data_IF_322797369925
#
_entry.id   IF_322797369925
#
_cell.length_a   1.000
_cell.length_b   1.000
_cell.length_c   1.000
_cell.angle_alpha   90.00
_cell.angle_beta   90.00
_cell.angle_gamma   90.00
#
_symmetry.space_group_name_H-M   'P 1'
#
loop_
_entity.id
_entity.type
_entity.pdbx_description
1 polymer ?
#
# COMPACT_ATOMS: atom_id res chain seq x y z
N UNK A 1 2.09 27.47 -6.98
CA UNK A 1 2.70 26.69 -6.01
C UNK A 1 3.76 26.70 -4.87
N UNK A 2 4.86 27.39 -5.89
CA UNK A 2 5.94 27.38 -5.14
C UNK A 2 6.33 28.30 -3.77
N UNK A 3 5.15 29.09 -3.69
CA UNK A 3 5.36 30.40 -2.30
C UNK A 3 4.97 29.34 -1.66
N UNK A 4 4.05 28.54 -1.60
CA UNK A 4 3.25 27.83 -0.15
C UNK A 4 4.46 26.31 -0.18
N UNK A 5 5.48 26.40 -1.00
CA UNK A 5 6.65 25.02 -0.97
C UNK A 5 8.17 26.27 -0.07
N UNK A 6 7.93 27.14 -0.49
CA UNK A 6 9.39 27.82 -0.32
C UNK A 6 8.53 28.28 1.50
N UNK A 7 7.31 28.37 1.71
CA UNK A 7 7.18 29.32 3.21
C UNK A 7 7.54 27.89 4.26
N UNK A 8 7.24 26.64 3.84
CA UNK A 8 7.10 25.21 4.23
C UNK A 8 8.66 25.49 4.35
N UNK A 9 9.49 25.36 3.55
CA UNK A 9 10.77 25.31 3.59
C UNK A 9 11.98 26.18 4.57
N UNK A 10 11.73 27.47 4.62
CA UNK A 10 11.75 28.36 5.74
C UNK A 10 10.85 28.77 6.42
N UNK A 11 9.96 27.82 7.14
CA UNK A 11 9.33 27.91 8.21
C UNK A 11 10.27 27.36 9.24
N UNK A 12 10.74 27.85 10.63
CA UNK A 12 11.21 27.17 11.34
C UNK A 12 10.04 26.04 12.56
N UNK A 13 8.40 26.06 11.86
CA UNK A 13 7.80 25.46 12.57
C UNK A 13 6.46 25.80 11.27
N UNK A 14 5.50 24.74 11.90
CA UNK A 14 4.09 24.95 11.03
C UNK A 14 3.13 24.19 12.07
N UNK A 15 2.01 24.82 12.08
CA UNK A 15 0.64 23.88 13.08
C UNK A 15 -0.19 23.29 12.13
N UNK A 16 -0.69 22.28 12.07
CA UNK A 16 -1.82 21.45 11.58
C UNK A 16 -3.53 21.27 12.25
N UNK A 17 -4.09 22.13 11.79
CA UNK A 17 -5.72 22.12 12.17
C UNK A 17 -6.58 21.00 11.54
N UNK A 18 -6.47 20.33 12.94
CA UNK A 18 -6.95 18.86 12.25
C UNK A 18 -8.70 18.95 12.64
N UNK A 19 -9.27 20.26 12.77
CA UNK A 19 -10.71 20.52 13.01
C UNK A 19 -11.09 21.28 11.53
N UNK A 20 -12.36 20.64 10.75
CA UNK A 20 -13.05 21.55 9.21
C UNK A 20 -12.95 22.86 9.90
N UNK A 21 -12.08 23.68 8.88
CA UNK A 21 -12.26 24.88 9.40
C UNK A 21 -12.52 25.56 7.66
N UNK A 22 -13.21 24.89 6.33
CA UNK A 22 -12.91 25.34 5.11
C UNK A 22 -14.51 24.63 5.26
N UNK A 23 -15.37 25.33 3.90
CA UNK A 23 -16.94 24.57 3.44
C UNK A 23 -15.95 25.00 1.78
N UNK A 24 -15.78 23.20 1.17
CA UNK A 24 -15.37 23.34 -0.38
C UNK A 24 -16.72 23.31 -0.72
N UNK A 25 -17.18 24.56 -1.85
CA UNK A 25 -17.46 24.67 -2.90
C UNK A 25 -17.76 23.83 -3.90
N UNK A 26 -17.98 22.98 -4.52
CA UNK A 26 -18.43 22.40 -6.04
C UNK A 26 -19.15 23.41 -6.80
N UNK A 27 -18.26 23.99 -8.16
CA UNK A 27 -19.70 25.14 -8.97
C UNK A 27 -19.88 24.06 -9.97
N UNK A 28 -21.08 24.20 -9.99
CA UNK A 28 -22.41 23.49 -10.83
C UNK A 28 -21.88 23.67 -12.44
N UNK A 29 -21.24 25.48 -12.38
CA UNK A 29 -21.37 25.48 -13.78
C UNK A 29 -19.82 25.29 -14.36
N UNK A 30 -19.20 24.51 -14.08
CA UNK A 30 -17.69 23.93 -14.66
C UNK A 30 -16.91 25.22 -14.76
N UNK A 31 -16.95 26.14 -14.02
CA UNK A 31 -15.98 27.02 -14.21
C UNK A 31 -14.26 27.15 -13.29
N UNK A 32 -14.78 25.75 -12.72
CA UNK A 32 -13.40 25.50 -11.65
C UNK A 32 -12.07 25.53 -12.80
N UNK A 33 -11.19 25.33 -12.52
CA UNK A 33 -9.85 25.05 -12.89
C UNK A 33 -9.85 23.74 -12.82
N UNK A 34 -9.81 23.37 -11.50
CA UNK A 34 -10.03 21.51 -11.96
C UNK A 34 -10.93 20.96 -13.10
N UNK A 35 -12.00 21.70 -13.64
CA UNK A 35 -12.33 21.08 -14.43
C UNK A 35 -12.38 21.51 -16.06
N UNK A 36 -11.43 22.50 -16.00
CA UNK A 36 -10.80 22.70 -17.69
C UNK A 36 -9.39 22.27 -17.63
N UNK A 37 -8.82 20.65 -17.31
CA UNK A 37 -7.85 20.20 -17.62
C UNK A 37 -7.90 19.50 -18.61
N UNK A 38 -8.21 19.82 -19.84
CA UNK A 38 -8.27 19.39 -21.27
C UNK A 38 -7.91 21.05 -22.13
N UNK A 39 -7.80 22.08 -21.11
CA UNK A 39 -7.19 23.21 -21.64
C UNK A 39 -5.79 23.10 -21.77
N UNK A 40 -4.94 23.52 -23.61
CA UNK A 40 -4.08 23.61 -23.44
C UNK A 40 -3.36 24.29 -21.72
N UNK A 41 -3.99 25.89 -21.75
CA UNK A 41 -3.68 26.87 -20.91
C UNK A 41 -3.66 26.23 -19.53
N UNK A 42 -4.48 25.42 -19.08
CA UNK A 42 -4.32 24.82 -17.86
C UNK A 42 -3.14 24.13 -18.25
N UNK A 43 -2.78 22.94 -18.46
CA UNK A 43 -1.86 22.09 -19.07
C UNK A 43 -0.53 22.93 -18.63
N UNK A 44 -0.01 24.12 -19.58
CA UNK A 44 0.85 24.90 -19.36
C UNK A 44 1.04 25.61 -17.89
N UNK A 45 0.31 26.08 -17.34
CA UNK A 45 0.06 26.83 -16.34
C UNK A 45 0.82 25.77 -15.12
N UNK A 46 0.28 24.86 -15.01
CA UNK A 46 0.74 23.74 -14.25
C UNK A 46 1.77 23.29 -14.45
N UNK A 47 1.88 23.03 -15.43
CA UNK A 47 3.54 22.47 -16.05
C UNK A 47 4.94 23.47 -14.91
N UNK A 48 4.15 24.76 -15.78
CA UNK A 48 5.43 25.79 -15.03
C UNK A 48 4.96 26.29 -13.71
N UNK A 49 4.23 25.70 -13.13
CA UNK A 49 3.86 25.66 -11.23
C UNK A 49 4.70 24.67 -10.81
N UNK A 50 4.96 23.41 -11.36
CA UNK A 50 5.38 22.35 -11.05
C UNK A 50 6.48 22.62 -11.16
N UNK A 51 7.45 22.93 -12.55
CA UNK A 51 8.98 23.83 -12.55
C UNK A 51 9.12 24.60 -11.20
N UNK A 52 8.22 25.66 -11.24
CA UNK A 52 8.59 26.89 -9.92
C UNK A 52 9.08 25.95 -8.72
N UNK A 53 7.83 24.84 -8.51
CA UNK A 53 8.01 23.95 -7.08
C UNK A 53 9.00 23.55 -6.92
N UNK A 54 9.66 22.88 -8.22
CA UNK A 54 10.47 21.56 -8.39
C UNK A 54 11.77 22.73 -8.02
N UNK A 55 12.08 23.75 -8.76
CA UNK A 55 12.74 24.94 -8.61
C UNK A 55 13.42 25.27 -7.43
N UNK A 56 12.28 25.59 -6.39
CA UNK A 56 12.13 25.82 -4.79
C UNK A 56 12.93 24.88 -3.57
N UNK A 57 12.47 23.77 -4.63
CA UNK A 57 12.90 22.44 -3.85
C UNK A 57 14.50 21.76 -3.66
N UNK A 58 14.81 22.13 -4.96
CA UNK A 58 16.02 21.78 -5.60
C UNK A 58 16.44 22.81 -4.80
N UNK A 59 16.20 24.31 -4.78
CA UNK A 59 17.29 25.24 -4.05
C UNK A 59 17.43 25.07 -2.81
N UNK A 60 16.26 24.82 -1.75
CA UNK A 60 16.30 24.91 -0.73
C UNK A 60 15.83 23.43 0.20
N UNK A 61 16.13 22.23 -0.65
CA UNK A 61 15.32 21.26 0.19
C UNK A 61 16.74 20.54 -0.06
N UNK A 62 16.50 19.58 1.22
CA UNK A 62 18.13 18.77 1.33
C UNK A 62 17.83 17.47 0.56
N UNK A 63 18.46 16.19 -0.04
CA UNK A 63 18.65 15.80 -1.07
C UNK A 63 17.37 14.68 -0.71
N UNK A 64 17.20 14.35 0.02
CA UNK A 64 15.71 13.03 0.93
C UNK A 64 14.74 14.06 0.35
N UNK A 65 14.55 15.35 0.84
CA UNK A 65 13.22 16.01 -0.06
C UNK A 65 13.08 16.23 -1.24
N UNK A 66 14.36 15.99 -2.40
CA UNK A 66 14.01 16.30 -3.68
C UNK A 66 13.43 14.92 -4.00
N UNK A 67 14.33 13.87 -4.02
CA UNK A 67 13.85 12.24 -4.13
C UNK A 67 12.55 12.42 -3.81
N UNK A 68 11.93 12.83 -2.27
CA UNK A 68 10.50 12.46 -1.77
C UNK A 68 9.57 13.34 -2.92
N UNK A 69 9.84 14.52 -3.20
CA UNK A 69 8.92 15.64 -4.15
C UNK A 69 9.19 15.18 -5.41
N UNK A 70 10.41 14.61 -6.21
CA UNK A 70 10.06 13.60 -7.36
C UNK A 70 8.88 12.36 -7.89
N UNK A 71 9.20 11.84 -6.03
CA UNK A 71 8.63 10.46 -6.18
C UNK A 71 7.06 10.77 -5.79
N UNK A 72 6.84 11.84 -5.01
CA UNK A 72 5.36 11.97 -4.61
C UNK A 72 4.52 13.71 -5.12
N UNK A 73 5.09 14.53 -4.77
CA UNK A 73 4.47 16.20 -5.22
C UNK A 73 4.74 16.50 -6.37
N UNK A 74 5.68 16.07 -7.14
CA UNK A 74 5.88 16.09 -8.48
C UNK A 74 4.85 15.74 -9.04
N UNK A 75 4.77 14.02 -9.27
CA UNK A 75 4.55 13.21 -9.84
C UNK A 75 2.66 13.29 -9.50
N UNK A 76 2.22 13.31 -8.44
CA UNK A 76 0.89 12.83 -7.65
C UNK A 76 -0.13 13.62 -8.44
N UNK A 77 -0.05 14.68 -9.13
CA UNK A 77 -1.39 14.93 -9.79
C UNK A 77 -1.05 14.94 -11.49
N UNK A 78 0.04 14.92 -11.75
CA UNK A 78 -0.09 14.42 -13.47
C UNK A 78 -1.43 13.25 -14.50
N UNK A 79 -1.48 12.56 -13.27
CA UNK A 79 -2.63 11.65 -13.76
C UNK A 79 -3.80 12.25 -14.33
N UNK A 80 -4.02 13.21 -13.70
CA UNK A 80 -5.10 14.06 -14.38
C UNK A 80 -5.08 14.36 -15.22
N UNK A 81 -4.22 15.09 -15.44
CA UNK A 81 -3.88 15.61 -17.36
C UNK A 81 -3.51 14.25 -18.19
N UNK A 82 -3.22 12.86 -17.78
CA UNK A 82 -2.89 11.88 -18.07
C UNK A 82 -4.60 11.13 -18.92
N UNK A 83 -5.19 11.73 -18.16
CA UNK A 83 -6.66 11.13 -18.02
C UNK A 83 -6.94 11.79 -19.64
N UNK A 84 -6.74 12.86 -19.95
CA UNK A 84 -7.08 14.32 -21.04
C UNK A 84 -6.23 13.27 -22.73
N UNK A 85 -5.46 12.43 -22.57
CA UNK A 85 -4.73 11.81 -23.79
C UNK A 85 -5.63 11.50 -24.21
N UNK A 86 -6.55 10.66 -24.40
CA UNK A 86 -7.62 10.29 -25.39
C UNK A 86 -8.41 11.54 -25.88
N UNK A 87 -8.17 11.63 -26.81
CA UNK A 87 -8.93 12.57 -27.76
C UNK A 87 -8.16 14.16 -27.73
N UNK A 88 -7.41 14.33 -27.24
CA UNK A 88 -6.87 15.64 -27.46
C UNK A 88 -6.07 15.93 -28.33
N UNK A 89 -5.82 17.10 -28.91
CA UNK A 89 -5.43 17.17 -30.35
C UNK A 89 -3.51 17.31 -30.04
N UNK A 90 -3.02 17.16 -30.92
CA UNK A 90 -1.33 17.12 -31.42
C UNK A 90 -0.68 18.19 -30.17
N UNK A 91 -1.46 19.83 -30.07
CA UNK A 91 -0.90 20.52 -29.60
C UNK A 91 -0.67 20.56 -28.31
N UNK A 92 -1.87 19.76 -26.97
CA UNK A 92 -2.08 19.22 -26.29
C UNK A 92 -0.69 18.52 -26.20
N UNK A 93 -1.14 17.61 -26.85
CA UNK A 93 -0.08 16.40 -26.61
C UNK A 93 1.23 16.43 -26.51
N UNK A 94 2.03 16.98 -27.64
CA UNK A 94 3.49 18.05 -27.55
C UNK A 94 3.36 18.60 -26.03
N UNK A 95 3.10 19.46 -25.87
CA UNK A 95 3.08 20.03 -24.65
C UNK A 95 3.37 19.16 -23.61
N UNK A 96 1.99 18.11 -23.11
CA UNK A 96 2.36 17.29 -22.16
C UNK A 96 3.85 16.47 -22.07
N UNK A 97 4.19 15.87 -23.51
CA UNK A 97 5.17 14.98 -23.74
C UNK A 97 6.46 15.68 -23.49
N UNK A 98 6.54 17.16 -24.06
CA UNK A 98 7.77 17.61 -23.83
C UNK A 98 7.77 17.87 -22.04
N UNK A 99 6.55 18.81 -21.62
CA UNK A 99 6.79 19.40 -20.28
C UNK A 99 7.17 18.29 -19.07
N UNK A 100 5.91 16.95 -19.40
CA UNK A 100 6.61 16.46 -18.59
C UNK A 100 8.12 15.90 -18.64
N UNK A 101 8.56 15.50 -19.71
CA UNK A 101 9.52 14.55 -19.96
C UNK A 101 11.21 16.22 -19.23
N UNK A 102 10.93 17.34 -19.59
CA UNK A 102 11.72 18.37 -18.90
C UNK A 102 11.17 18.42 -17.65
N UNK A 103 10.31 18.09 -16.35
CA UNK A 103 10.18 18.65 -15.08
C UNK A 103 10.74 16.97 -14.70
N UNK A 104 11.32 15.90 -15.27
CA UNK A 104 11.72 14.41 -14.55
C UNK A 104 13.29 15.00 -15.14
N UNK A 105 13.73 16.06 -15.93
CA UNK A 105 14.99 15.67 -15.93
C UNK A 105 16.03 16.14 -14.82
N UNK A 106 16.94 15.36 -14.76
CA UNK A 106 17.88 15.16 -13.25
C UNK A 106 17.42 14.39 -12.38
N UNK A 107 16.07 14.26 -11.80
CA UNK A 107 15.10 13.64 -10.89
C UNK A 107 15.10 11.85 -11.39
N UNK A 108 14.38 11.67 -9.70
CA UNK A 108 14.42 9.97 -10.38
C UNK A 108 13.24 10.01 -11.51
N UNK A 109 12.42 9.12 -12.21
CA UNK A 109 12.33 9.12 -13.28
C UNK A 109 10.62 8.48 -13.09
N UNK A 110 9.53 8.63 -13.47
CA UNK A 110 7.96 8.91 -12.74
C UNK A 110 7.66 7.40 -12.64
N UNK A 111 8.65 6.55 -13.56
CA UNK A 111 8.27 4.72 -13.13
C UNK A 111 8.70 4.73 -11.97
N UNK A 112 9.44 5.56 -11.05
CA UNK A 112 9.89 5.13 -9.69
C UNK A 112 9.00 6.33 -8.96
N UNK A 113 8.06 7.13 -9.00
CA UNK A 113 7.16 7.58 -8.38
C UNK A 113 6.13 6.62 -7.45
N UNK A 114 5.37 7.02 -6.56
CA UNK A 114 4.29 6.76 -5.92
C UNK A 114 2.94 6.48 -6.02
N UNK A 115 2.90 6.95 -7.59
CA UNK A 115 2.02 6.91 -8.63
C UNK A 115 1.60 5.17 -8.85
N UNK A 116 0.07 5.05 -8.91
CA UNK A 116 -0.53 3.46 -8.96
C UNK A 116 0.16 3.14 -10.60
N UNK A 117 0.31 1.88 -9.89
CA UNK A 117 0.98 1.19 -11.63
C UNK A 117 0.35 1.53 -13.46
N UNK A 118 -1.08 1.89 -12.92
CA UNK A 118 -1.67 2.58 -14.45
C UNK A 118 -1.08 3.97 -14.85
N UNK A 119 -0.52 4.51 -14.36
CA UNK A 119 -0.67 5.81 -14.06
C UNK A 119 0.97 6.17 -14.12
N UNK A 120 2.16 4.85 -13.39
CA UNK A 120 3.48 5.15 -14.15
C UNK A 120 3.82 4.48 -15.58
N UNK A 121 3.10 3.29 -16.24
CA UNK A 121 2.79 2.88 -17.40
C UNK A 121 2.10 4.30 -18.49
N UNK A 122 1.21 4.61 -18.19
CA UNK A 122 1.12 6.51 -18.87
C UNK A 122 2.46 7.51 -18.66
N UNK A 123 2.36 7.40 -17.71
CA UNK A 123 3.62 8.72 -17.56
C UNK A 123 5.03 8.13 -18.24
N UNK A 124 5.52 6.46 -18.34
CA UNK A 124 6.43 6.20 -18.93
C UNK A 124 6.38 6.34 -20.14
N UNK A 125 5.40 6.28 -20.69
CA UNK A 125 4.98 6.22 -21.93
C UNK A 125 5.16 8.08 -22.85
N UNK A 126 4.65 8.45 -22.01
CA UNK A 126 4.13 9.87 -22.36
C UNK A 126 5.94 10.34 -22.62
N UNK A 127 6.36 10.23 -20.83
CA UNK A 127 8.20 10.50 -21.43
C UNK A 127 9.05 10.55 -22.64
N UNK A 128 7.93 8.79 -23.52
CA UNK A 128 8.94 8.60 -24.42
C UNK A 128 8.26 8.96 -25.93
N UNK A 129 7.15 9.63 -25.55
CA UNK A 129 6.62 10.31 -26.66
C UNK A 129 5.48 9.13 -27.34
N UNK A 130 5.29 8.22 -27.06
CA UNK A 130 4.22 7.08 -27.39
C UNK A 130 2.55 7.29 -27.12
N UNK A 131 2.21 7.85 -27.94
CA UNK A 131 0.77 8.47 -27.64
C UNK A 131 -0.30 7.23 -27.73
N UNK A 132 -0.17 6.36 -28.80
CA UNK A 132 -1.03 5.56 -29.13
C UNK A 132 -0.98 4.47 -27.92
N UNK A 133 -0.03 3.89 -27.47
CA UNK A 133 0.36 3.02 -26.36
C UNK A 133 -0.29 3.53 -25.06
N UNK A 134 -0.31 4.97 -25.14
CA UNK A 134 -0.72 5.61 -23.77
C UNK A 134 -2.10 5.67 -23.77
N UNK A 135 -2.72 5.53 -24.91
CA UNK A 135 -4.40 5.91 -25.31
C UNK A 135 -4.92 4.57 -25.19
N UNK A 136 -4.07 3.03 -25.46
CA UNK A 136 -4.34 1.54 -25.42
C UNK A 136 -4.64 1.34 -23.74
N UNK A 137 -3.87 2.23 -22.63
CA UNK A 137 -3.85 1.75 -21.10
C UNK A 137 -4.56 2.47 -21.09
N UNK A 138 -4.56 3.56 -21.33
CA UNK A 138 -6.24 4.59 -20.55
C UNK A 138 -7.57 3.86 -20.66
N UNK A 139 -7.60 3.60 -22.44
CA UNK A 139 -8.64 2.88 -22.38
C UNK A 139 -9.10 1.63 -21.73
N UNK A 140 -7.94 0.83 -21.64
CA UNK A 140 -8.06 -0.59 -20.87
C UNK A 140 -8.48 -0.16 -19.58
N UNK A 141 -8.32 0.84 -19.04
CA UNK A 141 -8.13 1.06 -17.39
C UNK A 141 -10.04 1.52 -17.46
N UNK A 142 -10.65 2.23 -18.04
CA UNK A 142 -11.56 2.67 -19.05
C UNK A 142 -12.65 1.88 -19.04
N UNK A 143 -12.14 0.78 -19.59
CA UNK A 143 -12.90 -0.51 -20.13
C UNK A 143 -13.09 -1.60 -18.60
N UNK A 144 -12.24 -1.31 -17.85
CA UNK A 144 -12.33 -2.32 -16.47
C UNK A 144 -11.67 -1.24 -15.25
N UNK A 145 -13.42 -1.01 -14.91
CA UNK A 145 -13.24 -0.45 -13.83
C UNK A 145 -13.11 -0.80 -11.93
N UNK A 146 -12.75 -2.05 -12.27
CA UNK A 146 -12.40 -2.63 -11.03
C UNK A 146 -10.70 -2.78 -10.76
N UNK A 147 -10.81 -3.52 -9.50
CA UNK A 147 -9.67 -3.89 -8.47
C UNK A 147 -8.42 -4.41 -10.11
N UNK A 148 -7.18 -3.67 -10.24
CA UNK A 148 -6.69 -3.94 -11.31
C UNK A 148 -5.96 -5.89 -11.40
N UNK A 149 -6.08 -5.94 -12.51
CA UNK A 149 -5.24 -8.13 -12.45
C UNK A 149 -4.03 -7.98 -12.02
N UNK A 150 -3.67 -8.87 -10.80
CA UNK A 150 -2.23 -9.05 -10.80
C UNK A 150 -1.67 -10.32 -10.65
N UNK A 151 -0.61 -10.53 -10.89
CA UNK A 151 0.31 -11.91 -10.93
C UNK A 151 1.60 -11.90 -9.73
N UNK A 152 1.80 -12.53 -9.31
CA UNK A 152 3.22 -12.75 -8.84
C UNK A 152 3.82 -13.35 -9.70
N UNK A 153 5.09 -13.09 -9.92
CA UNK A 153 6.31 -13.14 -10.60
C UNK A 153 7.10 -13.45 -9.96
N UNK A 154 8.23 -14.59 -10.03
CA UNK A 154 9.36 -14.57 -8.98
C UNK A 154 9.20 -14.46 -7.42
N UNK A 155 9.60 -12.53 -7.63
CA UNK A 155 10.10 -11.68 -6.11
C UNK A 155 9.18 -10.59 -5.95
N UNK A 156 8.39 -10.56 -7.46
CA UNK A 156 7.65 -9.05 -8.01
C UNK A 156 6.07 -9.51 -8.25
N UNK A 157 5.12 -8.62 -7.39
CA UNK A 157 3.71 -8.51 -8.00
C UNK A 157 3.64 -7.45 -8.84
N UNK A 158 3.30 -8.22 -10.18
CA UNK A 158 2.94 -7.28 -11.88
C UNK A 158 1.66 -6.72 -11.84
N UNK A 159 1.51 -6.05 -12.61
CA UNK A 159 -0.19 -5.73 -13.01
C UNK A 159 -0.40 -6.35 -14.64
N UNK A 160 -1.42 -7.09 -15.03
CA UNK A 160 -1.59 -7.26 -16.15
C UNK A 160 -2.38 -5.91 -16.74
N UNK A 161 -1.63 -5.22 -17.20
CA UNK A 161 -1.91 -3.94 -18.03
C UNK A 161 -1.57 -4.52 -19.68
N UNK A 162 -1.88 -3.23 -20.96
CA UNK A 162 -2.41 -3.63 -21.90
C UNK A 162 0.14 -3.51 -22.01
N UNK A 163 0.06 -4.44 -22.92
CA UNK A 163 1.89 -4.47 -23.42
C UNK A 163 2.65 -4.81 -21.80
N UNK A 164 2.28 -4.90 -20.95
CA UNK A 164 3.16 -5.55 -19.83
C UNK A 164 4.19 -7.11 -20.44
N UNK A 165 3.09 -7.90 -21.19
CA UNK A 165 3.83 -8.91 -21.40
C UNK A 165 4.33 -8.96 -22.69
N UNK A 166 4.54 -8.05 -23.17
CA UNK A 166 4.61 -7.40 -24.65
C UNK A 166 6.11 -7.40 -24.72
N UNK A 167 7.04 -7.95 -24.89
CA UNK A 167 8.49 -7.81 -25.07
C UNK A 167 8.63 -6.95 -26.20
N UNK A 168 8.08 -6.89 -27.54
CA UNK A 168 7.95 -6.32 -28.24
C UNK A 168 7.80 -4.48 -27.99
N UNK A 169 6.93 -4.22 -27.09
CA UNK A 169 6.59 -3.41 -26.79
C UNK A 169 7.71 -2.58 -25.74
N UNK A 170 8.99 -3.10 -25.68
CA UNK A 170 10.11 -2.36 -25.06
C UNK A 170 10.17 -1.76 -23.56
N UNK A 171 9.03 -2.06 -22.89
CA UNK A 171 8.80 -1.06 -21.90
C UNK A 171 9.37 -2.27 -20.97
N UNK A 172 10.17 -1.42 -19.94
CA UNK A 172 10.92 -2.45 -18.64
C UNK A 172 10.07 -3.16 -17.41
N UNK A 173 9.72 -4.37 -17.18
CA UNK A 173 9.39 -5.21 -16.63
C UNK A 173 8.70 -4.14 -15.08
N UNK A 174 9.70 -3.44 -14.66
CA UNK A 174 9.30 -2.87 -13.38
C UNK A 174 8.52 -1.87 -13.66
N UNK A 175 8.19 -1.15 -14.32
CA UNK A 175 7.36 -0.01 -15.00
C UNK A 175 6.09 -0.60 -14.25
N UNK A 176 5.45 -2.01 -14.48
CA UNK A 176 4.50 -2.85 -14.02
C UNK A 176 4.62 -3.15 -12.73
N UNK A 177 5.39 -3.03 -12.12
CA UNK A 177 5.43 -4.04 -10.62
C UNK A 177 4.90 -3.20 -10.24
N UNK A 178 3.70 -3.76 -8.62
CA UNK A 178 3.46 -2.87 -7.53
C UNK A 178 5.32 -2.68 -6.71
N UNK A 179 4.94 -1.59 -5.83
CA UNK A 179 5.76 -0.80 -5.37
C UNK A 179 5.45 -1.76 -3.35
N UNK A 180 6.53 -1.44 -2.46
CA UNK A 180 6.34 -1.86 -1.15
C UNK A 180 4.92 -1.50 -0.60
N UNK A 181 4.85 -0.08 -0.76
CA UNK A 181 3.24 0.90 -0.63
C UNK A 181 2.36 0.41 -1.13
N UNK A 182 2.21 -0.33 -2.39
CA UNK A 182 1.14 -1.31 -2.63
C UNK A 182 0.92 -2.47 -2.23
N UNK A 183 1.72 -2.97 -1.09
CA UNK A 183 1.97 -4.44 -0.63
C UNK A 183 1.53 -3.91 0.63
N UNK A 184 0.43 -4.10 0.77
CA UNK A 184 0.17 -4.10 2.33
C UNK A 184 -0.12 -5.45 3.42
N UNK A 185 0.50 -5.14 4.39
CA UNK A 185 0.36 -6.16 5.30
C UNK A 185 -1.47 -5.93 5.68
N UNK A 186 -1.90 -7.65 5.94
CA UNK A 186 -3.37 -7.27 6.24
C UNK A 186 -3.41 -8.91 7.42
N UNK A 187 -4.42 -8.62 8.71
CA UNK A 187 -4.54 -9.61 9.37
C UNK A 187 -5.98 -10.07 10.03
N UNK A 188 -6.52 -10.93 10.27
CA UNK A 188 -7.90 -10.70 10.39
C UNK A 188 -8.00 -12.40 11.68
N UNK A 189 -8.13 -11.91 13.04
CA UNK A 189 -8.93 -13.44 13.82
C UNK A 189 -9.58 -13.83 13.33
N UNK A 190 -10.11 -14.53 13.17
CA UNK A 190 -11.12 -15.96 13.08
C UNK A 190 -11.28 -16.35 14.62
N UNK A 191 -10.97 -16.73 15.29
CA UNK A 191 -11.06 -17.68 16.63
C UNK A 191 -9.17 -17.48 17.51
N UNK A 192 -9.79 -17.38 19.11
CA UNK A 192 -9.00 -17.73 19.58
C UNK A 192 -9.57 -18.68 21.15
N UNK A 193 -8.99 -20.04 20.87
CA UNK A 193 -9.65 -20.84 21.98
C UNK A 193 -8.51 -21.47 22.71
N UNK A 194 -9.04 -22.40 24.15
CA UNK A 194 -7.46 -23.06 24.73
C UNK A 194 -7.73 -24.59 24.27
N UNK A 195 -6.88 -25.41 24.26
CA UNK A 195 -6.79 -26.52 24.26
C UNK A 195 -5.79 -27.04 25.60
N UNK A 196 -6.76 -27.55 26.57
CA UNK A 196 -5.52 -27.81 27.72
C UNK A 196 -4.75 -26.22 27.66
N UNK A 197 -3.41 -26.43 27.94
CA UNK A 197 -2.50 -25.48 28.48
C UNK A 197 -2.26 -24.66 27.10
N UNK A 198 -2.55 -24.92 25.92
CA UNK A 198 -2.55 -24.61 24.52
C UNK A 198 -3.59 -23.18 24.08
N UNK A 199 -2.99 -22.19 23.26
CA UNK A 199 -3.21 -21.29 23.23
C UNK A 199 -3.97 -21.72 21.18
N UNK A 200 -4.36 -21.92 21.09
CA UNK A 200 -4.95 -21.93 19.37
C UNK A 200 -5.47 -20.86 18.88
N UNK A 201 -5.01 -20.22 18.00
CA UNK A 201 -5.58 -18.76 17.04
C UNK A 201 -5.43 -19.04 16.29
N UNK A 202 -6.72 -18.73 14.91
CA UNK A 202 -6.75 -19.28 14.00
C UNK A 202 -7.59 -18.07 13.02
N UNK A 203 -6.83 -17.62 11.96
CA UNK A 203 -7.15 -16.31 11.40
C UNK A 203 -6.78 -16.69 9.66
N UNK A 204 -6.67 -15.18 8.98
CA UNK A 204 -6.33 -14.81 7.56
C UNK A 204 -5.06 -14.02 8.07
N UNK A 205 -4.05 -14.17 7.55
CA UNK A 205 -2.77 -13.41 7.38
C UNK A 205 -2.44 -13.57 5.46
N UNK A 206 -2.19 -12.28 5.28
CA UNK A 206 -2.43 -12.03 3.77
C UNK A 206 -1.38 -10.54 3.84
N UNK A 207 -0.98 -10.35 2.80
CA UNK A 207 -0.53 -9.03 1.57
C UNK A 207 -1.64 -8.60 0.89
N UNK A 208 -1.86 -7.17 0.96
CA UNK A 208 -3.04 -7.03 -0.18
C UNK A 208 -2.31 -6.07 -1.20
N UNK A 209 -2.69 -7.17 -2.17
CA UNK A 209 -1.70 -6.96 -3.44
C UNK A 209 -1.37 -8.31 -3.91
N UNK A 210 -1.17 -8.79 -3.09
CA UNK A 210 -0.42 -10.32 -3.71
C UNK A 210 -1.32 -11.46 -3.32
N UNK A 211 -1.85 -11.77 -4.87
CA UNK A 211 -2.79 -13.18 -4.76
C UNK A 211 -1.94 -13.98 -4.42
N UNK A 212 -2.04 -15.44 -4.06
CA UNK A 212 -2.07 -16.78 -3.84
C UNK A 212 -2.16 -17.93 -4.27
N UNK A 213 -2.94 -17.89 -5.80
CA UNK A 213 -3.28 -18.56 -6.72
C UNK A 213 -2.15 -19.42 -7.38
N UNK A 214 -1.64 -20.23 -6.84
CA UNK A 214 -0.38 -21.17 -7.91
C UNK A 214 0.90 -20.60 -7.37
N UNK A 215 1.07 -20.14 -6.18
CA UNK A 215 1.78 -19.25 -5.45
C UNK A 215 2.25 -19.68 -3.98
N UNK A 216 3.73 -19.87 -3.81
CA UNK A 216 4.23 -20.40 -2.66
C UNK A 216 4.12 -19.48 -1.34
N UNK A 217 2.87 -19.83 -0.45
CA UNK A 217 2.78 -18.34 0.41
C UNK A 217 2.98 -19.21 1.91
N UNK A 218 3.86 -18.81 2.67
CA UNK A 218 4.40 -19.27 3.95
C UNK A 218 3.62 -18.25 5.09
N UNK A 219 2.96 -18.55 6.13
CA UNK A 219 2.45 -17.34 7.33
C UNK A 219 3.58 -18.53 8.70
N UNK A 220 4.31 -17.58 9.37
CA UNK A 220 4.90 -17.33 10.20
C UNK A 220 4.11 -16.78 11.73
N UNK A 221 4.19 -17.42 12.68
CA UNK A 221 3.39 -16.56 13.94
C UNK A 221 4.30 -16.98 15.07
N UNK A 222 4.31 -15.86 15.84
CA UNK A 222 5.40 -16.02 17.79
C UNK A 222 4.75 -14.78 18.24
N UNK A 223 4.87 -15.12 19.57
CA UNK A 223 4.05 -14.30 20.25
C UNK A 223 5.75 -13.52 20.81
N UNK A 224 4.93 -12.10 20.98
CA UNK A 224 6.79 -11.68 21.64
C UNK A 224 6.23 -10.10 22.45
N UNK A 225 6.99 -9.85 23.46
CA UNK A 225 6.27 -8.71 24.99
C UNK A 225 7.45 -7.77 24.43
N UNK A 226 6.48 -6.53 24.99
CA UNK A 226 7.89 -5.41 25.22
C UNK A 226 9.31 -5.69 26.30
N UNK A 227 9.18 -6.72 27.10
CA UNK A 227 10.29 -7.42 28.07
C UNK A 227 11.21 -8.08 27.19
N UNK A 228 11.01 -8.46 25.70
CA UNK A 228 11.96 -9.14 24.77
C UNK A 228 11.91 -10.18 24.74
N UNK A 229 10.92 -10.71 25.07
CA UNK A 229 10.26 -12.34 25.40
C UNK A 229 9.70 -12.52 24.19
N UNK A 230 9.82 -13.80 22.96
CA UNK A 230 9.65 -14.21 22.13
C UNK A 230 9.45 -15.81 21.91
N UNK A 231 8.26 -16.17 21.93
CA UNK A 231 7.89 -17.38 21.71
C UNK A 231 7.35 -17.54 20.15
N UNK A 232 7.84 -18.95 19.71
CA UNK A 232 7.78 -19.31 18.45
C UNK A 232 5.85 -19.87 18.45
N UNK A 233 5.20 -19.96 17.79
CA UNK A 233 3.94 -20.43 17.56
C UNK A 233 3.82 -22.02 16.24
N UNK A 234 3.59 -23.06 16.49
CA UNK A 234 3.49 -23.87 15.65
C UNK A 234 2.57 -23.54 14.40
N UNK A 235 2.52 -23.12 13.73
CA UNK A 235 1.85 -22.82 12.38
C UNK A 235 1.62 -23.76 11.59
N UNK A 236 0.02 -24.08 11.11
CA UNK A 236 -0.83 -25.18 10.59
C UNK A 236 -1.54 -24.14 9.35
N UNK A 237 -0.54 -24.35 8.04
CA UNK A 237 -1.25 -23.16 6.73
C UNK A 237 -2.41 -24.02 6.63
N UNK A 238 -4.19 -23.56 5.92
CA UNK A 238 -5.14 -23.80 5.56
C UNK A 238 -5.39 -23.13 3.86
N UNK A 239 -6.44 -24.02 3.45
CA UNK A 239 -7.39 -23.36 2.31
C UNK A 239 -8.28 -22.67 3.00
N UNK A 240 -8.70 -20.85 2.55
CA UNK A 240 -9.53 -20.47 3.30
C UNK A 240 -10.36 -19.39 2.81
N UNK A 241 -11.44 -19.70 1.95
CA UNK A 241 -11.98 -18.94 0.35
C UNK A 241 -12.71 -17.46 1.62
N UNK A 242 -12.45 -17.48 3.03
CA UNK A 242 -12.97 -16.47 3.66
C UNK A 242 -11.87 -15.40 3.07
N UNK A 243 -10.47 -15.73 3.03
CA UNK A 243 -9.87 -14.94 2.41
C UNK A 243 -10.10 -14.23 0.94
N UNK A 244 -10.26 -14.54 0.21
CA UNK A 244 -10.59 -13.63 -0.94
C UNK A 244 -11.82 -13.46 -0.88
N UNK A 245 -12.88 -13.65 0.00
CA UNK A 245 -14.67 -12.85 -0.24
C UNK A 245 -13.76 -11.80 0.66
N UNK A 246 -13.16 -11.64 1.69
CA UNK A 246 -12.72 -10.94 2.46
C UNK A 246 -11.83 -9.63 1.86
N UNK A 247 -10.81 -9.56 1.17
CA UNK A 247 -10.20 -9.14 0.13
C UNK A 247 -11.11 -8.44 -1.12
N UNK A 248 -12.32 -9.13 -1.55
CA UNK A 248 -12.63 -9.09 -2.53
C UNK A 248 -11.98 -7.92 -3.72
N UNK A 249 -10.86 -8.93 -4.69
CA UNK A 249 -10.29 -8.45 -5.32
C UNK A 249 -11.03 -8.79 -6.52
N UNK A 250 -11.98 -8.94 -7.18
CA UNK A 250 -12.68 -9.07 -8.43
C UNK A 250 -11.79 -11.05 -8.82
N UNK A 251 -11.34 -11.30 -9.34
CA UNK A 251 -10.98 -12.75 -9.87
C UNK A 251 -9.56 -12.74 -9.34
N UNK A 252 -8.77 -12.28 -8.35
CA UNK A 252 -7.56 -12.90 -7.58
C UNK A 252 -8.28 -13.62 -6.46
N UNK A 253 -7.45 -14.47 -6.00
CA UNK A 253 -7.14 -15.33 -4.89
C UNK A 253 -6.50 -15.53 -4.10
N UNK A 254 -6.67 -15.39 -3.11
CA UNK A 254 -6.27 -15.39 -1.62
C UNK A 254 -6.49 -16.52 -1.13
N UNK A 255 -7.07 -17.68 -0.97
CA UNK A 255 -7.29 -18.67 -0.52
C UNK A 255 -6.14 -19.42 0.23
N UNK A 256 -5.03 -19.63 0.04
CA UNK A 256 -3.47 -19.81 0.69
C UNK A 256 -3.50 -18.94 2.40
N UNK A 257 -4.25 -17.88 2.47
CA UNK A 257 -3.96 -17.17 3.52
C UNK A 257 -4.22 -17.55 5.12
N UNK A 258 -5.13 -18.44 4.63
CA UNK A 258 -5.80 -19.24 6.10
C UNK A 258 -4.65 -19.69 7.11
N UNK A 259 -4.80 -19.70 8.20
CA UNK A 259 -4.18 -20.57 9.19
C UNK A 259 -4.51 -20.86 10.65
N UNK A 260 -4.04 -21.75 11.11
CA UNK A 260 -3.94 -21.92 12.26
C UNK A 260 -2.77 -21.90 13.72
N UNK A 261 -2.69 -21.18 14.35
CA UNK A 261 -0.91 -21.01 15.45
C UNK A 261 -1.45 -21.57 16.76
N UNK A 262 -0.24 -22.73 17.11
CA UNK A 262 -0.62 -22.83 18.49
C UNK A 262 0.32 -22.56 19.57
N UNK A 263 0.16 -22.27 20.53
CA UNK A 263 1.60 -22.00 21.51
C UNK A 263 1.26 -22.83 22.89
N UNK A 264 2.35 -23.28 23.67
CA UNK A 264 1.52 -23.65 24.77
C UNK A 264 2.64 -22.70 25.78
N UNK A 265 1.40 -22.56 26.87
CA UNK A 265 1.07 -21.38 28.34
C UNK A 265 2.84 -21.87 28.65
N UNK A 266 3.29 -23.28 28.74
CA UNK A 266 4.60 -23.23 29.87
C UNK A 266 5.85 -22.76 28.96
N UNK A 267 5.82 -22.41 27.97
CA UNK A 267 6.28 -22.04 26.69
C UNK A 267 6.69 -20.67 26.70
N UNK A 268 5.55 -19.94 26.82
CA UNK A 268 5.20 -18.19 27.43
C UNK A 268 5.95 -18.10 28.99
N UNK A 269 4.88 -19.16 29.70
CA UNK A 269 5.82 -18.57 31.09
C UNK A 269 6.65 -18.72 31.46
N UNK A 270 7.76 -20.00 30.75
CA UNK A 270 9.04 -20.25 30.38
C UNK A 270 10.18 -18.83 29.90
N UNK A 271 9.22 -17.79 29.17
CA UNK A 271 9.93 -16.99 28.46
C UNK A 271 9.33 -16.02 28.89
N UNK A 272 8.75 -15.89 30.29
CA UNK A 272 8.33 -14.71 30.84
C UNK A 272 9.86 -14.13 31.66
N UNK A 273 9.89 -13.31 32.71
CA UNK A 273 10.30 -12.38 33.36
C UNK A 273 9.94 -12.83 34.87
N UNK A 274 9.35 -13.67 34.86
CA UNK A 274 8.23 -13.81 36.22
C UNK A 274 7.73 -12.68 36.64
N UNK A 275 7.91 -11.35 35.95
CA UNK A 275 6.75 -9.84 36.30
C UNK A 275 5.46 -10.52 35.08
N UNK A 276 4.38 -9.69 35.59
CA UNK A 276 3.11 -9.24 34.66
C UNK A 276 3.34 -8.82 33.52
N UNK A 277 2.79 -9.81 32.25
CA UNK A 277 3.88 -9.50 31.07
C UNK A 277 2.43 -8.91 29.65
N UNK A 278 2.68 -8.72 29.05
CA UNK A 278 1.46 -8.52 27.33
C UNK A 278 1.99 -9.09 26.89
N UNK A 279 1.73 -10.05 25.93
CA UNK A 279 2.22 -10.87 24.86
C UNK A 279 1.48 -10.68 23.73
N UNK A 280 2.66 -10.31 22.54
CA UNK A 280 1.25 -9.66 21.25
C UNK A 280 1.31 -10.98 20.19
N UNK A 281 0.42 -11.40 19.50
CA UNK A 281 0.24 -12.06 18.43
C UNK A 281 0.92 -11.53 17.25
N UNK A 282 2.57 -11.76 16.83
CA UNK A 282 3.13 -11.06 15.56
C UNK A 282 3.31 -12.75 14.76
N UNK A 283 3.45 -11.64 13.36
CA UNK A 283 3.35 -13.15 12.10
C UNK A 283 3.95 -11.94 11.22
N UNK A 284 4.57 -13.32 10.20
CA UNK A 284 5.18 -12.79 8.91
C UNK A 284 4.63 -13.49 7.88
N UNK A 285 3.92 -13.11 6.72
CA UNK A 285 3.37 -13.83 5.71
C UNK A 285 4.46 -13.56 4.77
N UNK A 286 4.35 -14.23 4.18
CA UNK A 286 5.57 -14.22 2.54
C UNK A 286 5.06 -14.72 1.69
N UNK A 287 4.62 -14.01 0.48
CA UNK A 287 4.24 -14.63 -0.87
C UNK A 287 5.09 -14.62 -1.69
N UNK A 288 6.11 -15.48 -2.22
CA UNK A 288 6.95 -16.15 -2.95
C UNK A 288 8.41 -15.74 -2.26
N UNK A 289 8.73 -14.50 -2.78
CA UNK A 289 9.88 -13.60 -2.06
C UNK A 289 9.47 -12.56 -1.60
N UNK A 290 8.40 -12.32 -1.44
CA UNK A 290 7.44 -10.68 -0.63
C UNK A 290 7.53 -11.19 0.29
N UNK A 291 7.71 -10.57 1.74
CA UNK A 291 7.32 -11.21 2.77
C UNK A 291 7.00 -9.38 3.85
N UNK A 292 5.90 -9.52 4.39
CA UNK A 292 5.16 -8.48 5.27
C UNK A 292 5.30 -8.67 6.54
N UNK A 293 5.33 -7.99 8.24
CA UNK A 293 5.31 -8.55 8.90
C UNK A 293 4.15 -7.48 9.57
N UNK A 294 3.16 -8.30 10.35
CA UNK A 294 2.23 -7.64 11.59
C UNK A 294 1.67 -8.01 12.45
N UNK A 295 0.37 -7.71 12.90
CA UNK A 295 -0.38 -8.30 13.48
C UNK A 295 -1.68 -8.10 13.14
N UNK A 296 -2.87 -9.13 13.75
CA UNK A 296 -4.41 -8.90 13.85
C UNK A 296 -4.98 -7.42 13.35
N UNK A 297 -5.34 -6.76 12.63
CA UNK A 297 -5.65 -5.87 12.26
C UNK A 297 -7.20 -5.33 12.99
N UNK A 298 -8.12 -6.49 12.69
CA UNK A 298 -9.41 -7.01 12.64
C UNK A 298 -9.81 -8.37 13.22
N UNK A 299 -11.01 -8.38 13.68
CA UNK A 299 -11.61 -9.56 13.70
C UNK A 299 -13.12 -9.90 13.90
N UNK A 300 -13.04 -11.05 13.17
CA UNK A 300 -14.68 -11.77 13.02
C UNK A 300 -15.62 -10.60 14.14
N UNK A 301 -16.81 -10.25 13.50
CA UNK A 301 -17.58 -8.98 14.33
C UNK A 301 -18.03 -10.29 15.33
N UNK A 302 -18.60 -11.48 15.15
CA UNK A 302 -19.22 -11.96 16.78
C UNK A 302 -18.10 -13.29 17.53
N UNK A 303 -16.79 -12.96 17.70
CA UNK A 303 -15.74 -13.64 17.79
C UNK A 303 -16.20 -13.81 19.14
N UNK A 304 -15.98 -14.74 19.72
CA UNK A 304 -15.81 -15.18 21.60
C UNK A 304 -14.74 -15.36 21.72
N UNK A 305 -13.56 -14.70 22.19
CA UNK A 305 -12.19 -14.46 23.01
C UNK A 305 -12.77 -15.41 24.42
N UNK A 306 -11.28 -16.67 24.41
CA UNK A 306 -11.77 -17.47 25.71
C UNK A 306 -11.40 -16.86 26.93
N UNK A 307 -12.34 -17.63 27.88
CA UNK A 307 -12.02 -17.49 29.33
C UNK A 307 -11.04 -18.03 29.43
N UNK A 308 -10.27 -16.81 30.97
CA UNK A 308 -9.14 -17.60 31.90
C UNK A 308 -8.57 -18.46 31.72
N UNK A 309 -7.56 -19.57 31.34
CA UNK A 309 -7.15 -20.70 31.66
C UNK A 309 -5.71 -20.76 31.38
N UNK A 310 -5.17 -20.95 32.39
CA UNK A 310 -5.26 -20.68 33.83
C UNK A 310 -5.24 -19.63 35.07
N UNK A 311 -5.25 -19.60 36.20
CA UNK A 311 -6.13 -18.27 37.02
C UNK A 311 -4.95 -17.23 36.46
N UNK A 312 -5.50 -15.88 36.32
CA UNK A 312 -4.71 -14.84 35.73
C UNK A 312 -4.21 -14.91 34.38
N UNK A 313 -3.81 -15.36 33.58
CA UNK A 313 -3.79 -15.74 32.44
C UNK A 313 -5.26 -15.18 31.44
N UNK A 314 -5.18 -14.27 30.65
CA UNK A 314 -6.35 -13.63 29.78
C UNK A 314 -6.11 -12.98 28.40
N UNK A 315 -6.98 -13.50 27.52
CA UNK A 315 -6.97 -13.01 25.93
C UNK A 315 -8.12 -11.66 25.56
N UNK A 316 -6.97 -11.18 25.03
CA UNK A 316 -7.80 -9.96 24.96
C UNK A 316 -7.80 -9.31 23.31
N UNK A 317 -8.51 -9.06 22.80
CA UNK A 317 -8.37 -7.82 21.57
C UNK A 317 -8.26 -6.39 21.27
N UNK A 318 -7.26 -5.79 21.19
CA UNK A 318 -7.29 -4.44 21.65
C UNK A 318 -6.59 -4.12 20.49
N UNK A 319 -7.24 -3.03 19.79
CA UNK A 319 -7.08 -1.95 18.75
C UNK A 319 -6.13 -0.77 19.25
N UNK A 320 -5.05 -0.20 18.40
CA UNK A 320 -4.58 -1.02 17.06
C UNK A 320 -3.29 -1.81 17.42
N UNK A 321 -3.64 -2.63 18.06
CA UNK A 321 -2.31 -3.53 18.86
C UNK A 321 -2.78 -5.33 18.36
N UNK A 322 -3.55 -5.49 18.44
CA UNK A 322 -4.04 -6.75 17.98
C UNK A 322 -4.80 -7.63 19.41
N UNK A 323 -4.20 -9.31 18.89
CA UNK A 323 -4.75 -10.20 19.82
C UNK A 323 -3.77 -9.78 21.18
N UNK A 324 -4.15 -9.90 22.09
CA UNK A 324 -2.69 -10.21 23.13
C UNK A 324 -3.48 -11.12 24.38
N UNK A 325 -2.31 -11.41 24.88
CA UNK A 325 -2.47 -12.56 25.90
C UNK A 325 -1.30 -12.48 27.40
N UNK A 326 -2.33 -11.81 28.58
CA UNK A 326 -1.97 -11.18 29.63
C UNK A 326 -1.39 -12.08 30.64
N UNK A 327 -0.11 -12.75 30.79
CA UNK A 327 0.46 -13.57 31.60
C UNK A 327 0.67 -12.80 32.81
N UNK A 328 -0.17 -13.25 34.38
CA UNK A 328 0.61 -12.75 35.64
C UNK A 328 2.11 -12.72 36.05
N UNK A 329 1.90 -12.35 36.70
CA UNK A 329 3.64 -12.36 37.69
C UNK A 329 3.29 -13.84 38.19
N UNK A 330 5.32 -14.31 38.35
CA UNK A 330 4.54 -15.45 39.07
C UNK A 330 4.81 -15.32 40.95
N UNK A 331 3.79 -16.19 41.59
CA UNK A 331 3.97 -16.37 42.82
C UNK A 331 5.29 -16.67 43.18
#
# INVERSE_FOLDING_TARGET
QGTMIEAYLRAEAFDVVVRPVYNWRVRSDGSSITQRRHEIADLKDRLVTKQMATDVVRRLGSPRLVDYWARNGLAGDLPVYFGEIRGCDDAYWQLLHTGVRELFQGLPPIHESHLRVPQRVVGWLVTRGRRAEAERVLAWVAEHPGPLPLQVEGGHVVAELPLARDASAGIPPEVFWLREDELEFDARLQSAHWVGPTLEVSGLGLIRGAPTEGVETVITAWLESPGGGVVSMRVEQRTDPEATAWVNRGDQRYDGSGFTARVSLDEVMSASTGVASDWYVAMDVQVAQISRRGRFRTHEPDIVLPEAIPPGVSVAFRRPVGLVLHVPAAD
#
